data_IF_860714381947
#
_entry.id   IF_860714381947
#
_cell.length_a   1.000
_cell.length_b   1.000
_cell.length_c   1.000
_cell.angle_alpha   90.00
_cell.angle_beta   90.00
_cell.angle_gamma   90.00
#
_symmetry.space_group_name_H-M   'P 1'
#
loop_
_entity.id
_entity.type
_entity.pdbx_description
1 polymer ?
#
# COMPACT_ATOMS: atom_id res chain seq x y z
N UNK A 1 -4.02 17.17 14.85
CA UNK A 1 -3.70 18.89 15.65
C UNK A 1 -4.03 20.10 14.65
N UNK A 2 -3.34 20.26 13.61
CA UNK A 2 -3.00 21.19 12.45
C UNK A 2 -4.70 21.24 11.83
N UNK A 3 -5.57 20.29 11.52
CA UNK A 3 -6.50 20.74 10.70
C UNK A 3 -7.85 20.65 12.01
N UNK A 4 -7.43 20.68 13.32
CA UNK A 4 -8.46 21.68 14.23
C UNK A 4 -7.91 22.92 14.83
N UNK A 5 -6.37 23.31 14.24
CA UNK A 5 -6.04 24.95 14.61
C UNK A 5 -6.66 25.64 13.61
N UNK A 6 -7.35 24.93 12.91
CA UNK A 6 -7.95 26.13 11.15
C UNK A 6 -6.87 27.02 10.85
N UNK A 7 -5.38 25.86 10.67
CA UNK A 7 -3.92 26.96 10.11
C UNK A 7 -4.62 27.00 8.83
N UNK A 8 -4.12 28.49 8.27
CA UNK A 8 -4.31 28.55 6.65
C UNK A 8 -3.33 27.48 5.80
N UNK A 9 -3.47 27.14 4.55
CA UNK A 9 -2.22 26.57 3.79
C UNK A 9 -0.51 27.26 3.33
N UNK A 10 -1.15 28.37 3.16
CA UNK A 10 0.28 29.37 3.61
C UNK A 10 0.87 30.25 4.59
N UNK A 11 -0.18 29.51 5.65
CA UNK A 11 0.43 30.50 7.37
C UNK A 11 1.50 29.03 7.39
N UNK A 12 3.03 29.59 8.14
CA UNK A 12 3.89 29.13 8.57
C UNK A 12 3.46 28.71 9.73
N UNK A 13 3.77 27.25 10.00
CA UNK A 13 3.65 25.94 11.03
C UNK A 13 4.59 26.69 12.18
N UNK A 14 3.67 26.72 12.88
CA UNK A 14 4.95 26.92 14.82
C UNK A 14 6.02 26.18 14.60
N UNK A 15 6.90 26.61 15.32
CA UNK A 15 8.26 26.16 15.58
C UNK A 15 8.34 24.65 16.14
N UNK A 16 7.35 24.12 17.09
CA UNK A 16 7.20 22.70 17.30
C UNK A 16 6.80 22.45 16.36
N UNK A 17 5.91 22.59 15.42
CA UNK A 17 5.35 21.50 14.72
C UNK A 17 6.15 21.40 13.44
N UNK A 18 7.12 22.71 13.10
CA UNK A 18 7.83 22.18 12.18
C UNK A 18 9.27 21.74 12.74
N UNK A 19 9.49 21.24 13.78
CA UNK A 19 10.72 20.67 14.59
C UNK A 19 10.06 18.65 14.27
N UNK A 20 8.91 18.39 14.50
CA UNK A 20 8.07 17.31 14.45
C UNK A 20 7.83 16.60 13.22
N UNK A 21 7.58 17.52 12.10
CA UNK A 21 7.89 17.63 10.84
C UNK A 21 9.18 17.14 10.45
N UNK A 22 10.08 17.99 10.73
CA UNK A 22 11.84 17.82 10.76
C UNK A 22 11.97 16.38 11.08
N UNK A 23 11.13 15.87 12.18
CA UNK A 23 11.47 14.58 12.81
C UNK A 23 11.42 13.71 11.97
N UNK A 24 10.15 13.85 11.54
CA UNK A 24 9.42 12.57 10.45
C UNK A 24 10.06 12.50 9.35
N UNK A 25 10.40 13.51 8.62
CA UNK A 25 11.03 13.59 7.60
C UNK A 25 12.62 12.93 7.64
N UNK A 26 12.91 12.91 8.82
CA UNK A 26 14.38 12.34 8.98
C UNK A 26 14.38 11.09 9.17
N UNK A 27 13.19 10.65 9.96
CA UNK A 27 12.79 9.05 9.66
C UNK A 27 12.46 8.26 8.37
N UNK A 28 11.87 9.01 7.55
CA UNK A 28 11.44 9.07 6.31
C UNK A 28 13.48 8.32 5.56
N UNK A 29 13.33 7.34 5.32
CA UNK A 29 14.62 7.11 4.91
C UNK A 29 14.77 7.17 3.33
N UNK A 30 15.70 7.66 2.66
CA UNK A 30 15.31 7.92 1.28
C UNK A 30 16.11 6.95 0.44
N UNK A 31 16.67 5.90 1.12
CA UNK A 31 17.62 4.93 0.77
C UNK A 31 16.62 3.78 -0.25
N UNK A 32 16.31 3.36 -1.12
CA UNK A 32 16.14 2.38 -2.36
C UNK A 32 15.87 1.04 -1.47
N UNK A 33 14.27 1.13 -0.72
CA UNK A 33 14.52 -0.37 -0.10
C UNK A 33 14.11 -1.43 -0.95
N UNK A 34 14.92 -2.59 -0.60
CA UNK A 34 14.75 -4.13 -2.07
C UNK A 34 13.73 -4.85 -0.82
N UNK A 35 12.76 -5.29 -1.18
CA UNK A 35 11.71 -6.40 -1.55
C UNK A 35 12.06 -7.34 -2.00
N UNK A 36 12.98 -8.95 -1.18
CA UNK A 36 12.57 -9.61 -1.75
C UNK A 36 11.27 -10.28 -2.82
N UNK A 37 11.62 -10.34 -3.64
CA UNK A 37 10.42 -11.19 -4.66
C UNK A 37 10.18 -12.91 -4.40
N UNK A 38 10.84 -13.65 -3.82
CA UNK A 38 11.27 -15.12 -3.33
C UNK A 38 10.20 -15.10 -1.70
N UNK A 39 9.20 -16.51 -2.55
CA UNK A 39 8.52 -16.59 -1.44
C UNK A 39 9.36 -18.23 -0.97
N UNK A 40 10.51 -17.70 -0.22
CA UNK A 40 11.24 -19.58 0.11
C UNK A 40 10.47 -20.10 0.99
N UNK A 41 9.70 -21.09 -0.07
CA UNK A 41 9.03 -22.17 0.77
C UNK A 41 9.49 -23.05 1.68
N UNK A 42 9.42 -23.02 2.94
CA UNK A 42 9.74 -24.06 4.12
C UNK A 42 9.62 -23.53 5.42
N UNK A 43 8.22 -24.23 5.40
CA UNK A 43 7.87 -24.54 6.78
C UNK A 43 7.28 -23.09 7.89
N UNK A 44 7.26 -21.99 6.99
CA UNK A 44 6.76 -21.23 8.45
C UNK A 44 5.25 -20.56 7.93
N UNK A 45 4.33 -20.56 8.93
CA UNK A 45 3.36 -19.35 8.54
C UNK A 45 3.25 -18.05 8.10
N UNK A 46 2.83 -18.06 7.03
CA UNK A 46 2.54 -16.71 6.51
C UNK A 46 1.57 -15.76 6.67
N UNK A 47 1.65 -14.88 7.10
CA UNK A 47 0.47 -13.35 6.91
C UNK A 47 0.38 -13.24 5.60
N UNK A 48 -0.43 -12.95 4.94
CA UNK A 48 -0.68 -12.13 3.45
C UNK A 48 -1.46 -11.11 4.17
N UNK A 49 -0.43 -9.60 3.19
CA UNK A 49 -1.24 -8.94 3.68
C UNK A 49 -1.36 -8.37 2.32
N UNK A 50 -2.93 -7.45 1.84
CA UNK A 50 -3.39 -6.90 0.98
C UNK A 50 -3.41 -5.48 0.83
N UNK A 51 -2.76 -4.78 -0.11
CA UNK A 51 -3.50 -3.13 -0.25
C UNK A 51 -4.53 -2.91 -1.69
N UNK A 52 -4.41 -2.24 -1.41
CA UNK A 52 -5.64 -1.62 -2.67
C UNK A 52 -5.41 -0.01 -2.82
N UNK A 53 -5.50 0.65 -3.84
CA UNK A 53 -5.50 2.39 -3.82
C UNK A 53 -5.96 2.74 -5.26
N UNK A 54 -6.51 3.58 -4.99
CA UNK A 54 -7.17 4.19 -6.77
C UNK A 54 -7.37 5.67 -6.87
N UNK A 55 -7.50 6.04 -7.99
CA UNK A 55 -6.82 7.15 -8.68
C UNK A 55 -7.76 7.42 -9.78
N UNK A 56 -7.96 8.81 -10.02
CA UNK A 56 -8.94 8.58 -11.55
C UNK A 56 -8.27 8.22 -12.71
N UNK A 57 -7.04 8.00 -12.79
CA UNK A 57 -5.83 7.36 -13.85
C UNK A 57 -6.17 5.95 -13.67
N UNK A 58 -5.67 5.48 -12.71
CA UNK A 58 -5.70 3.72 -12.18
C UNK A 58 -5.97 3.38 -10.91
N UNK A 59 -6.39 2.09 -10.96
CA UNK A 59 -6.53 1.64 -9.62
C UNK A 59 -5.47 0.30 -9.77
N UNK A 60 -4.92 0.19 -8.32
CA UNK A 60 -4.12 -0.97 -8.49
C UNK A 60 -4.12 -1.91 -7.18
N UNK A 61 -3.91 -3.30 -7.07
CA UNK A 61 -3.73 -3.70 -5.61
C UNK A 61 -2.26 -4.83 -5.72
N UNK A 62 -1.72 -4.91 -4.79
CA UNK A 62 -0.47 -5.13 -3.97
C UNK A 62 -0.72 -6.40 -2.67
N UNK A 63 -0.32 -7.86 -3.22
CA UNK A 63 0.15 -8.90 -1.90
C UNK A 63 1.50 -8.93 -1.45
N UNK A 64 1.65 -8.76 -0.22
CA UNK A 64 2.94 -9.35 0.47
C UNK A 64 2.72 -10.20 1.88
N UNK A 65 3.76 -10.83 1.97
CA UNK A 65 3.56 -11.63 2.99
C UNK A 65 4.71 -11.67 3.98
N UNK A 66 4.09 -11.54 5.13
CA UNK A 66 5.20 -11.86 6.49
C UNK A 66 5.66 -13.20 6.73
N UNK A 67 7.01 -13.48 7.08
CA UNK A 67 6.93 -14.30 8.24
C UNK A 67 6.69 -14.31 9.89
N UNK A 68 7.30 -14.91 10.47
CA UNK A 68 7.23 -15.17 12.01
C UNK A 68 8.10 -14.31 12.39
N UNK A 69 9.06 -13.50 11.53
CA UNK A 69 10.51 -12.88 11.81
C UNK A 69 9.67 -11.07 11.29
N UNK A 70 8.78 -11.31 11.02
CA UNK A 70 8.62 -9.76 10.30
C UNK A 70 9.50 -9.25 9.01
N UNK A 71 10.04 -10.23 8.53
CA UNK A 71 10.48 -10.08 7.00
C UNK A 71 9.29 -9.90 5.84
N UNK A 72 9.47 -8.78 5.21
CA UNK A 72 8.51 -8.33 4.25
C UNK A 72 9.11 -8.96 2.85
N UNK A 73 7.85 -9.89 2.15
CA UNK A 73 8.08 -10.42 0.55
C UNK A 73 7.55 -9.80 -0.42
N UNK A 74 7.43 -9.75 -1.43
CA UNK A 74 6.25 -9.42 -2.58
C UNK A 74 6.10 -10.25 -2.98
N UNK A 75 4.60 -10.80 -3.33
CA UNK A 75 4.17 -12.03 -3.88
C UNK A 75 3.56 -11.41 -4.97
N UNK A 76 2.34 -10.64 -5.13
CA UNK A 76 1.75 -10.08 -6.01
C UNK A 76 1.45 -8.74 -6.58
N UNK A 77 1.31 -8.22 -7.56
CA UNK A 77 0.52 -6.86 -7.89
C UNK A 77 -0.28 -7.49 -9.29
N UNK A 78 -1.01 -6.45 -9.54
CA UNK A 78 -2.18 -5.96 -10.52
C UNK A 78 -2.57 -4.85 -10.38
N UNK A 79 -2.43 -3.94 -11.57
CA UNK A 79 -2.75 -3.00 -12.02
C UNK A 79 -4.13 -2.24 -13.18
N UNK A 80 -5.04 -1.74 -13.30
CA UNK A 80 -5.69 -1.18 -14.10
C UNK A 80 -6.16 -0.15 -14.75
N UNK A 81 -5.87 0.58 -15.83
CA UNK A 81 -6.03 2.16 -16.17
C UNK A 81 -7.58 2.21 -15.64
N UNK A 82 -7.86 3.36 -15.58
CA UNK A 82 -9.18 3.91 -14.99
C UNK A 82 -10.20 3.88 -16.62
N UNK A 83 -11.35 3.52 -16.02
CA UNK A 83 -11.99 3.32 -17.87
C UNK A 83 -12.39 5.00 -18.02
N UNK A 84 -12.64 4.66 -19.69
CA UNK A 84 -12.71 6.10 -20.43
C UNK A 84 -13.94 6.55 -20.11
N UNK A 85 -14.78 6.61 -19.77
CA UNK A 85 -15.71 6.66 -18.63
C UNK A 85 -15.78 7.18 -17.30
N UNK A 86 -15.54 8.69 -17.34
CA UNK A 86 -15.27 9.29 -16.14
C UNK A 86 -15.74 8.32 -14.73
N UNK A 87 -15.30 7.75 -13.74
CA UNK A 87 -15.54 7.28 -12.76
C UNK A 87 -15.63 8.18 -11.30
N UNK A 88 -16.17 7.97 -10.74
CA UNK A 88 -16.03 8.37 -9.39
C UNK A 88 -15.19 7.71 -8.33
N UNK A 89 -14.08 8.43 -7.54
CA UNK A 89 -13.20 8.09 -7.20
C UNK A 89 -13.84 6.70 -6.10
N UNK A 90 -14.70 7.09 -5.42
CA UNK A 90 -15.45 5.70 -4.91
C UNK A 90 -16.00 4.56 -5.29
N UNK A 91 -16.01 4.54 -6.47
CA UNK A 91 -16.22 3.54 -7.71
C UNK A 91 -14.94 3.12 -8.04
N UNK A 92 -13.53 3.75 -8.17
CA UNK A 92 -12.28 2.96 -8.39
C UNK A 92 -11.81 2.25 -7.20
N UNK A 93 -12.07 2.97 -6.40
CA UNK A 93 -11.70 2.12 -5.06
C UNK A 93 -12.22 0.43 -4.91
N UNK A 94 -13.63 0.73 -5.01
CA UNK A 94 -14.34 -0.45 -5.31
C UNK A 94 -13.86 -1.20 -5.85
N UNK A 95 -13.62 -1.18 -7.28
CA UNK A 95 -12.95 -1.71 -8.03
C UNK A 95 -11.65 -2.22 -8.00
N UNK A 96 -11.16 -1.26 -7.01
CA UNK A 96 -9.63 -1.78 -6.56
C UNK A 96 -9.34 -2.48 -5.46
N UNK A 97 -10.66 -2.94 -4.59
CA UNK A 97 -11.04 -3.40 -3.32
C UNK A 97 -11.51 -4.54 -4.10
N UNK A 98 -11.97 -4.69 -5.34
CA UNK A 98 -12.83 -6.41 -5.84
C UNK A 98 -11.39 -6.47 -6.63
N UNK A 99 -10.16 -5.80 -7.08
CA UNK A 99 -9.37 -6.32 -8.02
C UNK A 99 -8.54 -6.94 -6.75
N UNK A 100 -8.16 -6.62 -5.59
CA UNK A 100 -7.45 -6.94 -4.37
C UNK A 100 -7.80 -8.66 -3.95
N UNK A 101 -9.27 -8.43 -3.90
CA UNK A 101 -9.88 -9.76 -3.16
C UNK A 101 -9.79 -11.16 -4.13
N UNK A 102 -9.94 -10.47 -5.47
CA UNK A 102 -9.43 -11.97 -7.07
C UNK A 102 -7.86 -12.21 -6.73
N UNK A 103 -6.77 -11.07 -6.36
CA UNK A 103 -5.93 -11.45 -6.74
C UNK A 103 -5.29 -12.32 -5.19
N UNK A 104 -6.08 -11.98 -3.90
CA UNK A 104 -5.83 -12.66 -2.87
C UNK A 104 -6.30 -14.81 -3.48
N UNK A 105 -7.55 -14.77 -4.00
CA UNK A 105 -8.09 -15.86 -4.78
C UNK A 105 -6.88 -16.68 -5.39
N UNK A 106 -6.72 -15.74 -6.58
CA UNK A 106 -5.61 -16.31 -7.62
C UNK A 106 -4.27 -16.47 -6.56
N UNK A 107 -3.75 -16.02 -5.53
CA UNK A 107 -2.73 -16.41 -4.68
C UNK A 107 -2.40 -17.71 -4.38
N UNK A 108 -4.10 -17.47 -3.42
CA UNK A 108 -3.98 -18.85 -2.23
C UNK A 108 -3.82 -20.16 -3.43
N UNK A 109 -4.72 -20.05 -4.27
CA UNK A 109 -5.10 -20.90 -5.58
C UNK A 109 -3.67 -21.23 -5.87
N UNK A 110 -2.59 -20.59 -6.43
CA UNK A 110 -1.33 -20.94 -6.59
C UNK A 110 -0.28 -21.48 -5.32
N UNK A 111 -0.84 -21.36 -4.73
CA UNK A 111 -0.20 -21.96 -3.07
C UNK A 111 -0.46 -23.37 -2.77
N UNK A 112 -1.68 -23.79 -2.90
CA UNK A 112 -2.47 -25.07 -2.51
C UNK A 112 -1.95 -25.90 -3.94
N UNK A 113 -1.33 -25.60 -4.88
CA UNK A 113 -0.72 -26.06 -6.28
C UNK A 113 0.57 -26.64 -5.65
N UNK A 114 1.47 -26.19 -4.59
CA UNK A 114 2.83 -26.14 -4.48
C UNK A 114 2.67 -27.27 -3.11
#
# INVERSE_FOLDING_TARGET
ELCYSKVDWDEPLTSSLMERWRALLRGLSAEPRRIPRCLTAGGTNLILVGFCDASLRAYAAVIYAFDERQNCMFVASKTRVAPLKTQTISRLELLGALLLARLIVSVKQSFSEL
#
